data_IF_115794068365
#
_entry.id   IF_115794068365
#
_cell.length_a   1.000
_cell.length_b   1.000
_cell.length_c   1.000
_cell.angle_alpha   90.00
_cell.angle_beta   90.00
_cell.angle_gamma   90.00
#
_symmetry.space_group_name_H-M   'P 1'
#
loop_
_entity.id
_entity.type
_entity.pdbx_description
1 polymer ?
#
# COMPACT_ATOMS: atom_id res chain seq x y z
N UNK A 1 -24.70 -8.39 -20.15
CA UNK A 1 -24.08 -8.75 -18.47
C UNK A 1 -24.79 -9.57 -17.74
N UNK A 2 -24.80 -10.49 -17.02
CA UNK A 2 -25.45 -10.62 -15.80
C UNK A 2 -25.23 -10.00 -14.37
N UNK A 3 -26.35 -9.79 -14.06
CA UNK A 3 -26.12 -8.71 -12.80
C UNK A 3 -27.03 -9.12 -11.66
N UNK A 4 -26.82 -9.00 -10.88
CA UNK A 4 -27.96 -9.05 -9.55
C UNK A 4 -28.82 -8.21 -9.51
N UNK A 5 -30.71 -8.63 -9.47
CA UNK A 5 -31.47 -7.65 -8.88
C UNK A 5 -31.07 -6.75 -7.98
N UNK A 6 -31.90 -5.41 -8.05
CA UNK A 6 -31.57 -3.85 -7.32
C UNK A 6 -31.86 -4.65 -5.63
N UNK A 7 -33.27 -5.16 -5.46
CA UNK A 7 -33.87 -5.77 -4.21
C UNK A 7 -32.79 -6.76 -3.50
N UNK A 8 -31.81 -7.31 -3.85
CA UNK A 8 -31.04 -7.88 -2.82
C UNK A 8 -29.42 -7.26 -3.00
N UNK A 9 -29.54 -5.46 -3.44
CA UNK A 9 -28.88 -4.84 -2.60
C UNK A 9 -28.58 -4.69 -1.31
N UNK A 10 -29.27 -4.95 -0.25
CA UNK A 10 -28.95 -4.75 1.35
C UNK A 10 -28.52 -6.07 1.60
N UNK A 11 -28.75 -7.26 1.26
CA UNK A 11 -28.28 -8.26 1.78
C UNK A 11 -27.03 -8.92 1.14
N UNK A 12 -26.95 -8.69 -0.19
CA UNK A 12 -25.16 -8.52 -0.88
C UNK A 12 -24.47 -7.28 0.04
N UNK A 13 -24.68 -6.03 0.85
CA UNK A 13 -24.18 -5.58 1.62
C UNK A 13 -23.37 -6.09 3.03
N UNK A 14 -24.50 -6.94 3.48
CA UNK A 14 -24.79 -7.36 4.73
C UNK A 14 -23.17 -8.86 3.94
N UNK A 15 -23.52 -9.38 3.59
CA UNK A 15 -22.64 -10.99 2.77
C UNK A 15 -21.53 -9.57 2.59
N UNK A 16 -21.21 -9.03 1.85
CA UNK A 16 -19.83 -8.13 1.37
C UNK A 16 -18.87 -7.49 2.62
N UNK A 17 -19.73 -7.19 3.84
CA UNK A 17 -19.11 -7.12 5.48
C UNK A 17 -18.22 -8.29 5.58
N UNK A 18 -18.13 -9.10 5.14
CA UNK A 18 -17.06 -10.32 5.38
C UNK A 18 -15.66 -10.25 6.58
N UNK A 19 -15.11 -10.64 6.93
CA UNK A 19 -14.44 -10.28 8.22
C UNK A 19 -12.80 -10.37 6.65
N UNK A 20 -13.09 -10.66 5.55
CA UNK A 20 -12.38 -9.71 4.60
C UNK A 20 -11.97 -8.69 4.31
N UNK A 21 -13.54 -8.10 4.36
CA UNK A 21 -13.42 -6.36 4.64
C UNK A 21 -12.96 -5.58 5.14
N UNK A 22 -12.08 -6.46 6.74
CA UNK A 22 -11.45 -5.64 7.29
C UNK A 22 -10.17 -4.75 6.24
N UNK A 23 -10.24 -3.45 6.19
CA UNK A 23 -9.26 -2.61 5.73
C UNK A 23 -8.16 -2.53 6.17
N UNK A 24 -7.07 -2.28 5.48
CA UNK A 24 -5.99 -2.72 5.32
C UNK A 24 -5.32 -1.35 6.62
N UNK A 25 -4.70 -1.37 7.45
CA UNK A 25 -4.28 -0.74 8.76
C UNK A 25 -3.16 0.28 7.67
N UNK A 26 -2.98 1.73 8.70
CA UNK A 26 -1.75 2.35 7.94
C UNK A 26 -0.40 1.55 7.73
N UNK A 27 0.04 0.94 8.53
CA UNK A 27 1.63 0.50 8.38
C UNK A 27 1.30 -0.79 7.17
N UNK A 28 0.26 -1.05 6.88
CA UNK A 28 0.02 -2.43 6.06
C UNK A 28 0.11 -1.48 4.81
N UNK A 29 -1.14 -0.82 4.54
CA UNK A 29 -0.99 0.32 3.52
C UNK A 29 0.75 0.66 3.03
N UNK A 30 1.25 1.59 3.81
CA UNK A 30 2.53 1.80 4.00
C UNK A 30 3.97 0.75 3.14
N UNK A 31 3.37 -0.44 3.89
CA UNK A 31 4.47 -1.71 3.32
C UNK A 31 3.95 -2.21 1.76
N UNK A 32 2.57 -1.94 1.21
CA UNK A 32 1.81 -2.45 0.18
C UNK A 32 2.92 -1.40 -0.79
N UNK A 33 2.28 -0.02 -0.55
CA UNK A 33 2.99 1.15 -1.30
C UNK A 33 4.22 0.89 -1.71
N UNK A 34 5.29 0.85 -0.80
CA UNK A 34 6.61 0.36 -0.77
C UNK A 34 7.22 -0.99 -2.05
N UNK A 35 6.31 -1.76 -1.49
CA UNK A 35 6.31 -3.39 -2.33
C UNK A 35 6.02 -3.12 -3.93
N UNK A 36 4.96 -2.40 -3.77
CA UNK A 36 4.18 -2.00 -5.51
C UNK A 36 5.00 -1.15 -6.22
N UNK A 37 5.58 -0.32 -5.73
CA UNK A 37 6.81 0.90 -6.42
C UNK A 37 8.22 0.56 -6.86
N UNK A 38 8.53 -0.72 -5.89
CA UNK A 38 9.82 -0.61 -5.70
C UNK A 38 10.21 -2.62 -5.87
N UNK A 39 9.33 -3.18 -6.05
CA UNK A 39 8.96 -4.53 -6.47
C UNK A 39 10.78 -4.97 -7.87
N UNK A 40 11.15 -6.08 -7.61
CA UNK A 40 11.49 -7.24 -6.14
C UNK A 40 12.02 -6.63 -5.27
N UNK A 41 11.70 -6.40 -4.10
CA UNK A 41 12.50 -6.81 -3.18
C UNK A 41 12.49 -7.22 -1.70
N UNK A 42 13.58 -7.31 -0.95
CA UNK A 42 13.48 -8.49 0.20
C UNK A 42 13.06 -7.73 1.23
N UNK A 43 12.56 -8.49 2.36
CA UNK A 43 11.89 -7.89 3.70
C UNK A 43 12.95 -6.87 4.40
N UNK A 44 14.54 -6.82 4.38
CA UNK A 44 14.99 -6.25 5.03
C UNK A 44 14.88 -4.83 4.44
N UNK A 45 15.62 -4.44 3.27
CA UNK A 45 15.24 -3.22 2.15
C UNK A 45 13.66 -2.75 2.27
N UNK A 46 12.72 -3.26 2.84
CA UNK A 46 11.28 -2.49 3.08
C UNK A 46 11.35 -2.45 4.57
N UNK A 47 11.88 -2.96 5.70
CA UNK A 47 12.37 -2.28 6.91
C UNK A 47 12.81 -1.31 7.14
N UNK A 48 13.78 -1.18 6.42
CA UNK A 48 14.73 -0.25 6.13
C UNK A 48 14.31 1.36 5.35
N UNK A 49 14.16 0.68 4.34
CA UNK A 49 12.82 2.14 4.11
C UNK A 49 11.88 2.51 5.02
N UNK A 50 11.04 1.43 5.31
CA UNK A 50 10.05 1.95 6.46
C UNK A 50 10.63 2.77 7.96
N UNK A 51 11.38 2.48 7.79
CA UNK A 51 12.90 2.08 9.39
C UNK A 51 11.83 1.72 11.20
N UNK A 52 11.18 0.63 10.94
CA UNK A 52 10.96 -0.16 11.23
C UNK A 52 10.48 -1.15 11.01
N UNK A 53 10.23 -2.31 11.89
CA UNK A 53 10.07 -4.05 11.52
C UNK A 53 8.69 -4.01 10.77
N UNK A 54 8.27 -4.60 9.64
CA UNK A 54 7.44 -4.89 8.65
C UNK A 54 6.92 -6.17 8.84
N UNK A 55 7.18 -7.04 9.19
CA UNK A 55 6.78 -8.19 8.57
C UNK A 55 5.57 -8.69 9.47
N UNK A 56 5.29 -8.19 10.45
CA UNK A 56 3.68 -8.76 10.80
C UNK A 56 2.55 -8.46 9.64
N UNK A 57 3.15 -6.99 8.86
CA UNK A 57 2.21 -6.03 7.57
C UNK A 57 2.65 -7.05 6.03
N UNK A 58 3.82 -7.51 6.25
CA UNK A 58 4.30 -8.61 4.95
C UNK A 58 3.01 -9.89 5.20
N UNK A 59 3.35 -10.41 6.48
CA UNK A 59 2.62 -11.68 6.42
C UNK A 59 1.03 -11.42 6.22
N UNK A 60 0.71 -10.18 6.60
CA UNK A 60 -1.07 -10.00 6.64
C UNK A 60 -1.25 -9.68 4.79
N UNK A 61 -0.37 -9.40 4.39
CA UNK A 61 -0.37 -8.76 2.88
C UNK A 61 -0.46 -10.36 2.31
N UNK A 62 0.32 -11.20 2.13
CA UNK A 62 0.63 -12.35 1.58
C UNK A 62 -0.72 -13.24 1.94
N UNK A 63 -1.33 -12.99 3.66
CA UNK A 63 -2.51 -13.55 3.76
C UNK A 63 -3.30 -13.19 2.99
N UNK A 64 -3.89 -12.01 2.45
CA UNK A 64 -4.78 -11.34 1.25
C UNK A 64 -4.63 -11.29 0.37
N UNK A 65 -3.47 -11.74 -0.31
CA UNK A 65 -2.75 -12.57 -1.44
C UNK A 65 -2.64 -10.73 -2.34
N UNK A 66 -2.17 -9.80 -1.57
CA UNK A 66 -2.11 -8.56 -2.27
C UNK A 66 -0.30 -8.80 -2.67
N UNK A 67 0.49 -9.22 -1.72
CA UNK A 67 1.91 -9.66 -2.81
C UNK A 67 2.39 -11.24 -2.38
N UNK A 68 3.49 -11.78 -3.27
CA UNK A 68 3.87 -13.13 -3.42
C UNK A 68 5.13 -12.65 -3.56
N UNK A 69 5.74 -14.25 -3.08
CA UNK A 69 7.30 -14.48 -3.62
C UNK A 69 7.24 -14.03 -4.85
N UNK A 70 8.54 -13.20 -5.26
CA UNK A 70 9.02 -13.89 -6.52
C UNK A 70 10.24 -14.01 -7.07
N UNK A 71 10.99 -14.48 -5.86
CA UNK A 71 12.13 -14.81 -6.31
C UNK A 71 12.70 -15.14 -4.74
N UNK A 72 14.07 -15.68 -4.90
CA UNK A 72 15.01 -15.08 -3.90
C UNK A 72 16.50 -14.81 -4.08
N UNK A 73 16.69 -13.90 -3.29
CA UNK A 73 18.34 -13.21 -3.60
C UNK A 73 19.44 -14.60 -3.76
N UNK A 74 20.50 -14.49 -4.27
CA UNK A 74 21.36 -15.49 -4.74
C UNK A 74 22.68 -14.30 -4.07
N UNK A 75 22.49 -15.03 -2.53
CA UNK A 75 23.42 -14.89 -1.49
C UNK A 75 23.19 -15.51 -0.43
N UNK A 76 24.32 -15.73 0.28
CA UNK A 76 24.09 -16.08 1.86
C UNK A 76 22.34 -16.24 2.66
N UNK A 77 21.58 -17.17 3.08
CA UNK A 77 20.14 -16.53 3.45
C UNK A 77 19.12 -16.60 2.37
N UNK A 78 19.73 -16.28 1.28
CA UNK A 78 18.59 -17.01 0.41
C UNK A 78 17.05 -15.74 0.54
N UNK A 79 17.40 -14.81 0.88
CA UNK A 79 16.26 -14.05 1.40
C UNK A 79 15.23 -14.11 0.16
N UNK A 80 14.15 -13.95 0.52
CA UNK A 80 12.65 -13.77 -0.12
C UNK A 80 12.29 -12.56 -0.85
N UNK A 81 12.42 -12.26 -2.02
CA UNK A 81 12.18 -10.81 -2.40
C UNK A 81 10.41 -11.07 -3.07
N UNK A 82 9.62 -10.02 -2.86
CA UNK A 82 8.39 -9.70 -2.62
C UNK A 82 8.40 -8.93 -3.79
N UNK A 83 6.66 -9.12 -3.89
CA UNK A 83 6.13 -8.79 -5.13
C UNK A 83 4.96 -8.47 -5.52
N UNK A 84 4.08 -7.63 -5.83
CA UNK A 84 2.67 -7.62 -5.95
C UNK A 84 1.98 -8.90 -7.05
N UNK A 85 0.98 -9.09 -6.53
CA UNK A 85 0.28 -10.10 -7.35
C UNK A 85 -0.73 -9.84 -8.47
N UNK A 86 -1.58 -10.50 -8.94
CA UNK A 86 -2.41 -10.22 -9.56
C UNK A 86 -4.07 -9.35 -9.01
N UNK A 87 -3.98 -10.52 -8.11
CA UNK A 87 -5.11 -9.95 -7.17
C UNK A 87 -5.23 -8.42 -6.59
N UNK A 88 -3.72 -8.13 -6.86
CA UNK A 88 -3.53 -6.52 -6.40
C UNK A 88 -4.07 -5.73 -7.40
N UNK A 89 -3.99 -6.22 -8.54
CA UNK A 89 -4.50 -4.91 -9.80
C UNK A 89 -6.12 -5.28 -9.82
N UNK A 90 -6.56 -6.25 -9.57
CA UNK A 90 -8.31 -6.29 -9.66
C UNK A 90 -8.21 -5.38 -7.78
N UNK A 91 -7.83 -5.48 -7.38
CA UNK A 91 -8.28 -4.81 -6.23
C UNK A 91 -8.38 -3.58 -6.06
N UNK A 92 -7.51 -2.38 -6.54
CA UNK A 92 -6.90 -1.43 -7.06
C UNK A 92 -7.36 -0.74 -8.46
N UNK A 93 -8.23 -1.87 -9.05
CA UNK A 93 -8.74 -1.77 -10.13
C UNK A 93 -7.73 -1.06 -11.14
N UNK A 94 -6.51 -1.93 -11.70
CA UNK A 94 -5.39 -1.14 -12.46
C UNK A 94 -5.49 -2.89 -12.98
N UNK A 95 -4.92 -2.55 -14.64
CA UNK A 95 -4.70 -2.89 -15.65
C UNK A 95 -3.54 -3.97 -15.51
N UNK A 96 -2.02 -3.06 -15.31
CA UNK A 96 -0.98 -3.42 -14.79
C UNK A 96 -0.17 -2.08 -13.82
N UNK A 97 0.83 -2.55 -13.87
CA UNK A 97 2.06 -1.46 -12.28
C UNK A 97 2.21 0.08 -13.39
N UNK A 98 1.76 0.35 -14.36
CA UNK A 98 2.33 1.35 -15.15
C UNK A 98 1.11 2.20 -14.94
N UNK A 99 -0.22 1.81 -14.86
CA UNK A 99 -1.42 2.65 -14.10
C UNK A 99 -1.16 3.64 -13.02
N UNK A 100 -0.23 2.76 -11.95
CA UNK A 100 0.80 3.47 -10.76
C UNK A 100 0.24 4.72 -10.83
N UNK A 101 0.50 5.52 -9.89
CA UNK A 101 0.99 7.33 -10.35
C UNK A 101 2.41 7.39 -10.34
N UNK A 102 2.79 8.35 -10.45
CA UNK A 102 3.75 8.51 -10.69
C UNK A 102 4.69 9.21 -9.68
N UNK A 103 5.51 8.92 -8.49
CA UNK A 103 6.01 9.20 -7.53
C UNK A 103 6.39 10.23 -7.54
N UNK A 104 7.36 10.97 -8.44
CA UNK A 104 8.00 12.10 -8.59
C UNK A 104 7.12 13.22 -9.13
N UNK A 105 5.96 13.20 -9.61
CA UNK A 105 4.80 13.75 -9.80
C UNK A 105 3.73 14.13 -8.63
N UNK A 106 3.73 13.23 -7.93
CA UNK A 106 3.23 12.89 -6.52
C UNK A 106 3.61 13.84 -5.17
N UNK A 107 5.04 13.96 -5.21
CA UNK A 107 6.08 15.06 -4.63
C UNK A 107 6.27 15.95 -4.91
N UNK A 108 6.02 16.52 -5.92
CA UNK A 108 5.70 17.99 -6.66
C UNK A 108 3.69 19.10 -6.38
N UNK A 109 3.17 17.56 -6.19
CA UNK A 109 2.31 17.97 -5.84
C UNK A 109 1.46 18.09 -4.68
N UNK A 110 2.35 17.67 -3.44
CA UNK A 110 1.92 17.45 -2.11
C UNK A 110 3.21 18.72 -1.56
N UNK A 111 4.11 18.97 -2.75
CA UNK A 111 4.95 20.39 -1.96
C UNK A 111 4.48 21.66 -2.43
N UNK A 112 3.50 21.80 -3.20
CA UNK A 112 2.48 22.77 -3.79
C UNK A 112 0.89 22.76 -2.93
N UNK A 113 0.67 21.74 -2.50
CA UNK A 113 -0.66 21.97 -1.33
C UNK A 113 -0.68 21.98 0.14
N UNK A 114 0.74 22.08 0.45
CA UNK A 114 1.46 22.26 1.65
C UNK A 114 2.13 23.58 1.92
N UNK A 115 0.81 24.69 2.46
CA UNK A 115 1.23 26.00 2.68
C UNK A 115 2.20 25.91 4.24
N UNK A 116 3.90 26.36 3.38
CA UNK A 116 4.79 26.09 4.57
C UNK A 116 4.86 27.21 5.66
N UNK A 117 3.60 27.86 5.45
CA UNK A 117 3.08 29.14 6.65
C UNK A 117 2.92 28.61 7.93
N UNK A 118 2.11 27.30 7.77
CA UNK A 118 1.57 26.66 9.00
C UNK A 118 2.77 26.27 10.30
N UNK A 119 4.12 26.36 9.42
CA UNK A 119 5.00 25.93 10.33
C UNK A 119 5.73 27.18 11.21
N UNK A 120 5.30 28.19 10.34
CA UNK A 120 6.52 30.13 10.63
C UNK A 120 5.35 30.41 11.25
N UNK A 121 4.02 30.59 11.26
CA UNK A 121 3.24 31.00 12.39
C UNK A 121 3.55 31.12 13.99
N UNK A 122 3.86 29.49 14.12
CA UNK A 122 4.46 29.44 15.68
C UNK A 122 5.43 29.41 15.95
N UNK A 123 6.32 30.29 15.18
CA UNK A 123 7.77 30.78 15.55
C UNK A 123 7.46 32.19 15.76
N UNK A 124 6.43 32.95 15.29
CA UNK A 124 6.48 34.45 15.39
C UNK A 124 5.44 34.52 16.82
N UNK A 125 4.30 33.73 17.11
CA UNK A 125 3.54 33.80 18.33
C UNK A 125 4.91 34.34 19.89
N UNK A 126 5.83 33.21 19.61
CA UNK A 126 6.47 33.31 21.01
C UNK A 126 7.75 34.12 20.91
N UNK A 127 7.86 35.53 20.19
CA UNK A 127 8.77 36.02 19.84
C UNK A 127 8.19 37.59 20.55
N UNK A 128 7.08 37.72 21.27
CA UNK A 128 6.47 39.32 22.15
C UNK A 128 6.46 38.79 23.72
#
# INVERSE_FOLDING_TARGET
>A
MLSTKKELAPLLKKYAQSPMSQSLSQAALETLAIVAYKQPLARAEIDMIRGVQSGGSIQKLVAKNLIEEKGRVDGPGRAILYGTTAYFMNYFGLKDLNELPDIDQMEADISEEMPLDLFFDRYQEGAE
#
